data_IF_011423193966
#
_entry.id   IF_011423193966
#
_cell.length_a   1.000
_cell.length_b   1.000
_cell.length_c   1.000
_cell.angle_alpha   90.00
_cell.angle_beta   90.00
_cell.angle_gamma   90.00
#
_symmetry.space_group_name_H-M   'P 1'
#
loop_
_entity.id
_entity.type
_entity.pdbx_description
1 polymer ?
#
# COMPACT_ATOMS: atom_id res chain seq x y z
N UNK A 1 15.45 -7.64 -62.99
CA UNK A 1 15.35 -9.34 -61.67
C UNK A 1 14.15 -9.67 -62.02
N UNK A 2 12.60 -9.42 -62.18
CA UNK A 2 11.85 -9.61 -62.07
C UNK A 2 10.82 -9.21 -63.73
N UNK A 3 11.79 -8.15 -64.42
CA UNK A 3 10.87 -8.39 -65.67
C UNK A 3 10.54 -9.48 -66.54
N UNK A 4 11.58 -10.81 -66.60
CA UNK A 4 11.46 -11.82 -67.24
C UNK A 4 10.37 -13.06 -66.74
N UNK A 5 9.64 -12.69 -65.49
CA UNK A 5 8.59 -13.29 -64.57
C UNK A 5 7.54 -13.22 -65.43
N UNK A 6 6.86 -14.71 -66.05
CA UNK A 6 5.13 -14.39 -66.62
C UNK A 6 4.43 -14.28 -65.83
N UNK A 7 4.41 -14.11 -64.59
CA UNK A 7 3.78 -13.39 -63.57
C UNK A 7 3.70 -12.32 -63.30
N UNK A 8 4.97 -11.47 -63.45
CA UNK A 8 4.68 -10.04 -63.69
C UNK A 8 4.34 -9.04 -64.38
N UNK A 9 4.74 -9.76 -65.32
CA UNK A 9 3.87 -9.23 -67.09
C UNK A 9 2.37 -9.03 -66.83
N UNK A 10 1.50 -10.27 -66.52
CA UNK A 10 0.26 -10.32 -66.28
C UNK A 10 -0.20 -9.11 -65.33
N UNK A 11 0.31 -8.25 -64.53
CA UNK A 11 -0.16 -7.33 -63.71
C UNK A 11 0.22 -5.80 -64.19
N UNK A 12 -1.03 -5.46 -64.18
CA UNK A 12 -0.97 -4.01 -64.94
C UNK A 12 -0.12 -2.67 -64.57
N UNK A 13 0.99 -1.86 -65.04
CA UNK A 13 1.46 -1.16 -64.32
C UNK A 13 1.46 -0.86 -63.71
N UNK A 14 0.45 0.09 -63.39
CA UNK A 14 -0.69 0.94 -62.60
C UNK A 14 -0.07 0.08 -60.80
N UNK A 15 -0.63 -1.09 -60.65
CA UNK A 15 -1.11 -2.20 -59.68
C UNK A 15 0.32 -2.62 -59.18
N UNK A 16 1.33 -2.60 -60.15
CA UNK A 16 3.08 -3.14 -59.70
C UNK A 16 3.55 -1.71 -58.88
N UNK A 17 2.88 -0.42 -59.88
CA UNK A 17 3.69 0.33 -59.08
C UNK A 17 3.25 1.17 -57.69
N UNK A 18 1.85 0.88 -57.54
CA UNK A 18 0.66 0.83 -56.21
C UNK A 18 1.70 -0.10 -55.20
N UNK A 19 1.67 -1.52 -55.74
CA UNK A 19 2.35 -2.32 -54.73
C UNK A 19 3.50 -2.04 -54.19
N UNK A 20 4.65 -1.58 -55.61
CA UNK A 20 6.18 -1.28 -54.72
C UNK A 20 5.93 0.10 -53.89
N UNK A 21 4.77 1.09 -54.20
CA UNK A 21 4.96 2.07 -53.45
C UNK A 21 4.43 1.63 -52.06
N UNK A 22 3.52 0.83 -51.27
CA UNK A 22 2.93 0.36 -50.85
C UNK A 22 4.19 0.17 -49.85
N UNK A 23 4.97 -1.48 -50.57
CA UNK A 23 6.12 -2.10 -49.45
C UNK A 23 7.35 -1.04 -49.62
N UNK A 24 7.77 0.02 -50.19
CA UNK A 24 8.69 1.03 -49.95
C UNK A 24 7.96 1.94 -48.70
N UNK A 25 6.84 1.94 -48.75
CA UNK A 25 6.50 2.62 -47.67
C UNK A 25 6.20 2.04 -46.08
N UNK A 26 5.75 0.50 -45.70
CA UNK A 26 5.98 -0.19 -44.92
C UNK A 26 7.54 -0.54 -44.62
N UNK A 27 8.55 -0.69 -45.67
CA UNK A 27 9.63 -0.40 -45.33
C UNK A 27 10.47 0.53 -44.66
N UNK A 28 10.11 1.87 -45.32
CA UNK A 28 10.63 2.99 -44.56
C UNK A 28 9.82 3.12 -43.44
N UNK A 29 8.56 2.89 -42.94
CA UNK A 29 7.59 2.81 -41.35
C UNK A 29 8.66 2.07 -40.77
N UNK A 30 8.72 0.48 -41.44
CA UNK A 30 9.60 -0.47 -40.12
C UNK A 30 11.03 -0.05 -40.01
N UNK A 31 11.31 0.81 -40.61
CA UNK A 31 13.02 0.91 -40.27
C UNK A 31 12.83 2.18 -39.67
N UNK A 32 11.89 3.41 -39.65
CA UNK A 32 11.61 4.32 -38.62
C UNK A 32 11.57 3.90 -37.67
N UNK A 33 10.67 2.63 -37.23
CA UNK A 33 10.02 2.44 -35.99
C UNK A 33 11.75 1.72 -35.29
N UNK A 34 12.24 0.73 -36.38
CA UNK A 34 13.30 0.32 -35.93
C UNK A 34 15.05 1.10 -35.26
N UNK A 35 14.43 1.85 -36.08
CA UNK A 35 15.10 3.19 -35.54
C UNK A 35 14.96 3.68 -34.28
N UNK A 36 13.92 4.40 -34.18
CA UNK A 36 12.83 5.06 -32.77
C UNK A 36 13.64 3.87 -31.85
N UNK A 37 13.43 2.48 -32.08
CA UNK A 37 13.61 1.63 -31.15
C UNK A 37 14.96 1.54 -30.47
N UNK A 38 15.94 1.49 -31.38
CA UNK A 38 17.91 1.31 -31.34
C UNK A 38 18.11 2.68 -30.65
N UNK A 39 17.58 3.83 -30.91
CA UNK A 39 17.93 5.50 -30.83
C UNK A 39 16.66 5.60 -29.90
N UNK A 40 16.33 4.84 -28.98
CA UNK A 40 15.92 4.92 -27.55
C UNK A 40 16.91 5.05 -26.70
N UNK A 41 17.03 6.35 -25.94
CA UNK A 41 18.40 6.71 -24.76
C UNK A 41 17.92 5.61 -24.17
N UNK A 42 19.48 5.32 -22.78
CA UNK A 42 18.95 5.01 -21.51
C UNK A 42 17.91 5.39 -20.66
N UNK A 43 18.01 7.03 -20.89
CA UNK A 43 17.26 7.73 -20.00
C UNK A 43 15.64 7.68 -20.51
N UNK A 44 15.58 7.29 -21.71
CA UNK A 44 13.63 7.46 -22.40
C UNK A 44 13.46 6.29 -21.95
N UNK A 45 14.35 5.07 -22.03
CA UNK A 45 13.81 3.64 -21.50
C UNK A 45 13.17 4.19 -20.03
N UNK A 46 14.60 4.54 -18.78
CA UNK A 46 14.68 4.63 -17.63
C UNK A 46 12.85 5.43 -17.55
N UNK A 47 12.59 6.19 -18.51
CA UNK A 47 11.53 7.28 -17.69
C UNK A 47 10.21 6.40 -18.34
N UNK A 48 10.05 5.41 -19.30
CA UNK A 48 8.89 4.54 -19.64
C UNK A 48 8.91 3.66 -18.86
N UNK A 49 9.91 3.18 -17.71
CA UNK A 49 10.04 2.20 -16.89
C UNK A 49 9.32 2.97 -15.35
N UNK A 50 9.39 3.95 -15.52
CA UNK A 50 9.39 5.05 -14.30
C UNK A 50 7.96 5.05 -14.17
N UNK A 51 7.51 5.67 -15.32
CA UNK A 51 6.47 6.14 -15.83
C UNK A 51 4.84 5.01 -15.11
N UNK A 52 5.99 3.64 -15.83
CA UNK A 52 5.16 2.30 -15.68
C UNK A 52 4.92 2.10 -14.29
N UNK A 53 6.03 2.16 -13.90
CA UNK A 53 6.13 1.55 -12.81
C UNK A 53 5.27 2.38 -11.47
N UNK A 54 5.18 3.85 -11.76
CA UNK A 54 4.01 4.93 -11.05
C UNK A 54 3.03 4.57 -11.51
N UNK A 55 2.65 4.38 -12.80
CA UNK A 55 0.60 3.92 -13.01
C UNK A 55 0.61 2.65 -12.47
N UNK A 56 1.22 1.51 -12.71
CA UNK A 56 1.06 0.69 -11.41
C UNK A 56 1.23 0.73 -9.96
N UNK A 57 2.11 1.35 -9.41
CA UNK A 57 1.87 1.65 -8.00
C UNK A 57 0.39 2.29 -8.01
N UNK A 58 -0.29 3.10 -8.25
CA UNK A 58 -1.10 4.46 -8.26
C UNK A 58 -2.50 3.40 -8.50
N UNK A 59 -2.09 2.52 -9.60
CA UNK A 59 -3.43 1.63 -10.11
C UNK A 59 -3.56 0.46 -8.94
N UNK A 60 -2.76 -0.28 -8.01
CA UNK A 60 -2.60 -0.93 -6.50
C UNK A 60 -3.22 0.37 -6.07
N UNK A 61 -3.09 1.48 -5.61
CA UNK A 61 -3.53 2.31 -4.73
C UNK A 61 -5.27 2.74 -4.73
N UNK A 62 -5.11 2.75 -6.26
CA UNK A 62 -6.79 2.58 -6.44
C UNK A 62 -7.92 1.72 -6.22
N UNK A 63 -6.86 0.45 -6.67
CA UNK A 63 -8.03 -1.28 -6.53
C UNK A 63 -7.80 -1.41 -4.92
N UNK A 64 -7.06 -1.05 -3.40
CA UNK A 64 -6.70 -0.68 -2.37
C UNK A 64 -8.15 0.20 -2.41
N UNK A 65 -8.32 1.57 -2.30
CA UNK A 65 -8.97 2.21 -2.47
C UNK A 65 -10.87 1.43 -2.76
N UNK A 66 -10.65 1.05 -3.81
CA UNK A 66 -12.02 0.55 -4.46
C UNK A 66 -12.36 -0.77 -3.69
N UNK A 67 -11.12 -1.47 -3.34
CA UNK A 67 -12.18 -2.16 -2.17
C UNK A 67 -12.55 -1.98 -0.70
N UNK A 68 -11.57 -1.39 -0.36
CA UNK A 68 -12.28 -0.45 1.09
C UNK A 68 -13.68 0.09 1.27
N UNK A 69 -13.93 0.90 -0.16
CA UNK A 69 -15.01 1.20 -0.15
C UNK A 69 -16.33 0.05 -0.33
N UNK A 70 -15.63 -0.87 -1.46
CA UNK A 70 -16.52 -2.04 -1.65
C UNK A 70 -16.92 -2.68 0.29
N UNK A 71 -16.09 -3.08 0.72
CA UNK A 71 -16.07 -3.64 2.00
C UNK A 71 -16.85 -2.43 2.69
N UNK A 72 -16.77 -0.80 2.96
CA UNK A 72 -17.69 -0.18 3.53
C UNK A 72 -19.14 -0.63 3.39
N UNK A 73 -19.61 -0.86 1.89
CA UNK A 73 -20.57 -0.84 1.09
C UNK A 73 -21.37 -1.90 1.60
N UNK A 74 -20.40 -2.91 1.50
CA UNK A 74 -21.26 -4.30 2.15
C UNK A 74 -21.51 -4.61 3.53
N UNK A 75 -20.60 -3.19 3.89
CA UNK A 75 -21.12 -3.66 5.53
C UNK A 75 -22.17 -2.53 5.68
N UNK A 76 -22.87 -1.68 5.03
CA UNK A 76 -23.93 -1.10 5.30
C UNK A 76 -24.95 -2.28 5.06
N UNK A 77 -24.84 -2.82 3.72
CA UNK A 77 -25.69 -3.45 3.11
C UNK A 77 -26.44 -5.07 4.65
N UNK A 78 -25.17 -5.07 4.98
CA UNK A 78 -25.67 -6.48 5.88
C UNK A 78 -25.92 -5.84 7.07
N UNK A 79 -26.02 -4.51 7.69
CA UNK A 79 -27.06 -4.22 8.90
C UNK A 79 -27.94 -3.49 8.55
N UNK A 80 -28.35 -3.43 7.08
CA UNK A 80 -29.61 -2.99 6.52
C UNK A 80 -30.43 -4.60 6.56
N UNK A 81 -30.24 -4.96 5.79
CA UNK A 81 -30.74 -6.49 5.72
C UNK A 81 -30.89 -7.44 6.87
N UNK A 82 -29.94 -7.07 8.16
CA UNK A 82 -30.55 -7.72 8.79
C UNK A 82 -31.42 -6.54 10.57
N UNK A 83 -31.64 -5.40 9.91
CA UNK A 83 -32.55 -4.94 10.31
C UNK A 83 -34.17 -5.13 9.62
N UNK A 84 -33.87 -5.14 8.26
CA UNK A 84 -34.90 -5.75 7.24
C UNK A 84 -35.60 -7.32 8.14
N UNK A 85 -34.82 -8.45 8.57
CA UNK A 85 -35.30 -8.99 9.20
C UNK A 85 -35.69 -8.73 10.53
N UNK A 86 -35.42 -8.16 11.47
CA UNK A 86 -36.11 -7.88 12.97
C UNK A 86 -37.07 -7.16 13.12
N UNK A 87 -37.30 -6.59 11.53
CA UNK A 87 -38.46 -5.98 11.26
C UNK A 87 -39.79 -6.76 10.97
N UNK A 88 -39.14 -7.52 9.78
CA UNK A 88 -40.00 -9.02 9.72
C UNK A 88 -40.70 -9.93 10.69
N UNK A 89 -39.50 -10.04 11.28
CA UNK A 89 -40.20 -10.79 12.51
C UNK A 89 -40.66 -10.13 13.42
N UNK A 90 -41.13 -8.98 13.47
CA UNK A 90 -41.77 -8.28 14.66
C UNK A 90 -43.31 -8.07 13.88
N UNK A 91 -43.32 -7.87 12.27
CA UNK A 91 -44.55 -8.07 11.60
C UNK A 91 -45.20 -9.71 11.87
N UNK A 92 -44.46 -10.14 11.73
CA UNK A 92 -45.32 -11.54 12.11
C UNK A 92 -45.54 -11.99 13.58
N UNK A 93 -45.13 -10.60 14.74
CA UNK A 93 -45.19 -11.00 16.06
C UNK A 93 -44.78 -12.16 16.77
N UNK A 94 -43.47 -12.32 16.34
CA UNK A 94 -42.27 -13.47 17.01
C UNK A 94 -41.30 -12.21 18.03
N UNK A 95 -41.35 -10.96 16.87
CA UNK A 95 -40.24 -10.22 17.95
C UNK A 95 -41.69 -8.97 18.62
N UNK A 96 -41.25 -8.93 19.96
CA UNK A 96 -42.17 -7.89 20.49
C UNK A 96 -41.10 -7.21 21.80
N UNK A 97 -41.72 -6.26 21.95
CA UNK A 97 -41.21 -5.31 23.00
C UNK A 97 -40.84 -6.22 24.51
N UNK A 98 -41.66 -7.14 25.00
CA UNK A 98 -41.32 -8.21 26.11
C UNK A 98 -40.80 -9.58 25.18
N UNK A 99 -40.35 -9.46 24.04
CA UNK A 99 -39.95 -11.04 24.08
C UNK A 99 -38.23 -10.87 24.29
N UNK A 100 -37.99 -12.11 24.97
CA UNK A 100 -36.41 -12.49 25.44
C UNK A 100 -35.77 -12.38 24.26
N UNK A 101 -34.37 -12.10 24.97
CA UNK A 101 -33.28 -12.67 23.55
C UNK A 101 -32.98 -13.66 23.53
N UNK A 102 -32.98 -14.76 24.52
CA UNK A 102 -32.96 -16.16 24.73
C UNK A 102 -34.09 -16.94 23.56
N UNK A 103 -35.24 -16.81 24.00
CA UNK A 103 -36.64 -17.30 23.39
C UNK A 103 -36.31 -16.67 21.60
N UNK A 104 -35.68 -15.64 21.12
CA UNK A 104 -35.55 -15.64 20.03
C UNK A 104 -34.34 -15.58 19.58
N UNK A 105 -33.40 -16.24 19.90
CA UNK A 105 -32.00 -16.21 19.83
C UNK A 105 -31.52 -17.82 18.80
N UNK A 106 -32.94 -18.64 19.18
CA UNK A 106 -32.90 -19.64 18.05
C UNK A 106 -33.16 -19.63 16.61
N UNK A 107 -33.93 -18.30 16.66
CA UNK A 107 -34.57 -18.38 15.04
C UNK A 107 -33.27 -17.42 14.83
N UNK A 108 -32.78 -16.04 15.26
CA UNK A 108 -32.14 -15.41 15.08
C UNK A 108 -30.75 -15.69 14.37
N UNK A 109 -30.33 -17.07 15.12
CA UNK A 109 -29.11 -17.51 15.00
C UNK A 109 -28.83 -18.14 13.62
N UNK A 110 -30.17 -18.86 12.99
CA UNK A 110 -30.15 -19.65 12.01
C UNK A 110 -30.07 -18.88 10.79
N UNK A 111 -30.53 -17.82 11.12
CA UNK A 111 -30.61 -16.72 9.65
C UNK A 111 -29.24 -16.27 9.21
N UNK A 112 -28.90 -16.26 7.92
CA UNK A 112 -27.82 -16.01 7.25
C UNK A 112 -27.28 -14.39 7.34
N UNK A 113 -28.55 -13.96 7.45
CA UNK A 113 -28.22 -11.93 7.85
C UNK A 113 -27.31 -12.06 8.92
N UNK A 114 -27.84 -12.68 10.37
CA UNK A 114 -27.13 -12.69 11.39
C UNK A 114 -25.96 -12.82 10.94
N UNK A 115 -25.22 -14.36 10.82
CA UNK A 115 -24.51 -14.86 10.58
C UNK A 115 -23.35 -13.84 9.91
N UNK A 116 -23.95 -13.16 8.80
CA UNK A 116 -23.06 -12.00 7.75
C UNK A 116 -22.79 -10.70 8.66
N UNK A 117 -24.02 -10.20 9.72
CA UNK A 117 -23.53 -9.13 10.31
C UNK A 117 -22.46 -9.20 11.74
N UNK A 118 -22.79 -10.72 12.76
CA UNK A 118 -21.62 -10.82 13.14
C UNK A 118 -20.26 -11.38 12.93
N UNK A 119 -20.21 -11.68 11.36
CA UNK A 119 -18.56 -12.09 10.60
C UNK A 119 -18.10 -10.81 10.52
N UNK A 120 -18.79 -9.45 9.88
CA UNK A 120 -18.10 -8.26 10.20
C UNK A 120 -17.96 -7.90 10.83
N UNK A 121 -18.71 -8.17 12.35
CA UNK A 121 -18.09 -7.29 13.60
C UNK A 121 -16.90 -8.12 14.05
N UNK A 122 -16.69 -9.29 13.70
CA UNK A 122 -15.55 -10.19 14.11
C UNK A 122 -14.36 -9.68 13.25
N UNK A 123 -14.65 -9.35 11.81
CA UNK A 123 -12.99 -9.11 10.99
C UNK A 123 -12.77 -7.51 11.32
N UNK A 124 -14.22 -7.10 11.91
CA UNK A 124 -13.63 -5.58 12.48
C UNK A 124 -12.79 -5.38 13.53
N UNK A 125 -13.13 -6.74 14.63
CA UNK A 125 -12.43 -6.47 15.79
C UNK A 125 -10.81 -7.02 15.68
N UNK A 126 -10.99 -8.38 14.97
CA UNK A 126 -9.41 -8.63 14.50
C UNK A 126 -8.49 -7.51 13.69
N UNK A 127 -9.43 -6.69 12.63
CA UNK A 127 -8.39 -5.46 12.16
C UNK A 127 -8.13 -4.87 12.90
N UNK A 128 -8.66 -4.54 13.84
CA UNK A 128 -8.23 -3.27 15.15
C UNK A 128 -7.42 -4.12 16.17
N UNK A 129 -6.97 -5.78 16.47
CA UNK A 129 -6.24 -6.28 17.33
C UNK A 129 -4.74 -6.32 16.38
N UNK A 130 -4.29 -6.64 14.97
CA UNK A 130 -3.88 -6.24 13.90
C UNK A 130 -3.37 -5.22 13.85
N UNK A 131 -4.01 -3.78 14.34
CA UNK A 131 -3.25 -2.50 14.35
C UNK A 131 -3.01 -2.58 15.32
N UNK A 132 -3.22 -2.85 16.89
CA UNK A 132 -2.35 -3.05 17.81
C UNK A 132 -1.22 -3.50 18.28
N UNK A 133 -0.95 -4.28 17.45
CA UNK A 133 0.27 -5.21 17.43
C UNK A 133 1.51 -4.73 16.06
N UNK A 134 1.09 -4.18 15.36
CA UNK A 134 1.59 -2.96 14.03
C UNK A 134 2.51 -2.05 15.39
N UNK A 135 1.21 -1.29 15.85
CA UNK A 135 1.96 -0.05 16.86
C UNK A 135 2.93 -0.94 17.77
N UNK A 136 3.00 -1.72 18.56
CA UNK A 136 3.44 -2.37 19.51
C UNK A 136 4.80 -2.30 18.80
N UNK A 137 5.16 -3.55 17.95
CA UNK A 137 6.22 -3.50 17.09
C UNK A 137 6.55 -2.64 16.27
N UNK A 138 6.34 -1.45 15.63
CA UNK A 138 6.88 -0.48 15.67
C UNK A 138 7.33 0.58 16.58
N UNK A 139 6.57 0.49 18.14
CA UNK A 139 7.29 1.14 19.31
C UNK A 139 8.55 0.26 19.84
N UNK A 140 8.82 -1.02 19.47
CA UNK A 140 9.50 -2.08 19.64
C UNK A 140 10.79 -1.17 19.15
N UNK A 141 10.86 -1.28 17.38
CA UNK A 141 11.33 -0.88 16.61
C UNK A 141 11.87 0.89 17.04
N UNK A 142 11.27 1.47 17.44
CA UNK A 142 11.71 2.82 17.95
C UNK A 142 12.71 2.97 18.99
N UNK A 143 11.89 2.02 20.02
CA UNK A 143 13.18 1.61 20.88
C UNK A 143 14.38 1.08 20.72
N UNK A 144 14.33 0.25 19.66
CA UNK A 144 15.68 -0.50 19.31
C UNK A 144 16.98 0.10 18.14
N UNK A 145 15.87 1.23 17.37
CA UNK A 145 16.51 2.23 17.07
C UNK A 145 17.25 3.57 17.76
N UNK A 146 16.13 3.71 18.84
CA UNK A 146 16.80 4.81 19.57
C UNK A 146 18.06 4.39 20.62
N UNK A 147 18.11 2.94 20.94
CA UNK A 147 19.06 2.19 21.73
C UNK A 147 20.34 2.03 20.20
N UNK A 148 20.15 1.73 19.03
CA UNK A 148 21.02 1.89 18.24
C UNK A 148 21.69 3.56 18.07
N UNK A 149 21.38 4.25 18.31
CA UNK A 149 21.67 5.55 17.88
C UNK A 149 22.29 6.12 19.12
N UNK A 150 21.99 5.61 20.37
CA UNK A 150 22.62 5.90 21.65
C UNK A 150 23.61 4.86 21.49
N UNK A 151 24.20 3.71 21.16
CA UNK A 151 25.48 2.98 20.80
C UNK A 151 26.37 3.91 19.75
N UNK A 152 25.61 4.15 18.93
CA UNK A 152 26.78 5.08 17.67
C UNK A 152 27.03 6.23 18.17
N UNK A 153 26.44 7.10 19.62
CA UNK A 153 27.28 8.01 19.98
C UNK A 153 28.05 8.56 20.78
N UNK A 154 28.09 7.26 22.05
CA UNK A 154 28.97 6.42 22.75
C UNK A 154 30.32 6.80 22.07
N UNK A 155 30.91 7.58 23.20
CA UNK A 155 32.17 7.96 24.08
C UNK A 155 32.76 7.39 24.64
N UNK A 156 33.95 6.80 24.35
CA UNK A 156 34.88 6.24 23.76
C UNK A 156 34.22 5.45 22.84
N UNK A 157 34.17 5.32 20.98
CA UNK A 157 33.71 4.72 20.38
C UNK A 157 33.82 3.27 20.91
N UNK A 158 32.86 2.43 20.27
CA UNK A 158 32.51 0.87 20.44
C UNK A 158 33.25 0.56 19.35
N UNK A 159 34.69 -0.33 19.98
CA UNK A 159 35.82 -1.20 19.23
C UNK A 159 35.24 -2.86 19.01
N UNK A 160 35.19 -3.26 17.60
CA UNK A 160 35.25 -4.56 17.35
C UNK A 160 34.99 -5.74 18.33
N UNK A 161 35.97 -5.66 19.43
CA UNK A 161 36.30 -6.71 20.48
C UNK A 161 35.30 -5.88 22.00
N UNK A 162 34.89 -4.93 21.54
CA UNK A 162 34.57 -4.63 22.84
C UNK A 162 33.15 -5.31 23.81
N UNK A 163 33.50 -6.11 24.84
CA UNK A 163 32.77 -7.15 25.51
C UNK A 163 31.39 -5.97 26.32
N UNK A 164 30.39 -6.39 26.12
CA UNK A 164 28.98 -5.65 26.46
C UNK A 164 29.19 -5.74 28.19
N UNK A 165 30.13 -5.92 28.56
CA UNK A 165 30.72 -5.49 29.95
C UNK A 165 31.18 -4.01 30.28
N UNK A 166 32.11 -3.56 29.15
CA UNK A 166 32.72 -2.55 29.16
C UNK A 166 31.76 -1.24 28.57
N UNK A 167 31.03 -1.66 27.71
CA UNK A 167 29.63 -0.97 27.19
C UNK A 167 28.04 -0.77 27.85
N UNK A 168 28.30 -1.62 28.87
CA UNK A 168 27.75 -1.21 30.01
C UNK A 168 27.88 0.23 31.25
N UNK A 169 26.85 1.26 31.06
CA UNK A 169 27.34 2.35 31.52
C UNK A 169 27.24 1.79 33.50
N UNK A 170 28.65 1.53 33.96
CA UNK A 170 28.78 1.20 35.17
C UNK A 170 27.89 2.79 35.99
N UNK A 171 27.03 2.75 36.88
CA UNK A 171 26.96 3.03 37.90
C UNK A 171 27.84 4.36 38.83
N UNK A 172 27.81 5.51 37.95
CA UNK A 172 28.41 6.69 38.05
C UNK A 172 27.21 7.47 38.35
N UNK A 173 26.80 7.98 39.82
CA UNK A 173 25.66 8.68 39.85
C UNK A 173 26.20 9.88 39.85
N UNK A 174 25.05 10.44 38.64
CA UNK A 174 24.86 11.81 39.17
C UNK A 174 23.26 12.40 38.01
N UNK A 175 22.53 11.55 38.38
CA UNK A 175 20.73 11.80 37.87
C UNK A 175 20.02 12.70 38.18
N UNK A 176 20.13 13.76 39.33
CA UNK A 176 19.57 14.57 40.05
C UNK A 176 19.06 15.90 39.55
N UNK A 177 18.66 16.11 38.39
CA UNK A 177 17.89 17.05 37.73
C UNK A 177 17.59 17.32 36.65
N UNK A 178 18.37 16.33 35.30
CA UNK A 178 18.03 16.38 33.80
C UNK A 178 16.88 15.74 33.28
N UNK A 179 16.77 14.46 34.47
CA UNK A 179 16.09 13.28 34.13
C UNK A 179 14.88 13.62 34.34
N UNK A 180 14.57 14.52 35.71
CA UNK A 180 13.19 15.25 36.18
C UNK A 180 12.38 15.66 34.97
N UNK A 181 13.11 16.97 34.63
CA UNK A 181 12.35 17.48 33.59
C UNK A 181 12.02 16.84 32.04
N UNK A 182 13.11 15.75 32.01
CA UNK A 182 12.59 14.90 31.05
C UNK A 182 11.40 14.02 30.78
N UNK A 183 11.95 13.30 31.94
CA UNK A 183 10.14 12.56 32.50
C UNK A 183 8.92 12.80 32.40
N UNK A 184 9.00 14.73 32.82
CA UNK A 184 7.78 14.81 32.98
C UNK A 184 7.32 15.46 31.54
N UNK A 185 7.99 15.98 30.36
CA UNK A 185 8.03 16.03 29.42
C UNK A 185 7.40 14.89 28.55
N UNK A 186 8.43 13.80 28.41
CA UNK A 186 7.69 12.83 28.01
C UNK A 186 6.07 12.13 29.03
N UNK A 187 6.04 11.98 29.73
CA UNK A 187 4.77 12.03 30.34
C UNK A 187 3.55 12.78 30.14
N UNK A 188 3.83 14.39 29.84
CA UNK A 188 3.08 15.03 28.89
C UNK A 188 2.57 15.08 27.56
N UNK A 189 3.68 14.22 26.96
CA UNK A 189 3.56 13.89 25.67
C UNK A 189 2.65 12.68 26.01
N UNK A 190 2.99 11.92 26.47
CA UNK A 190 2.14 10.37 26.54
C UNK A 190 0.98 10.82 26.96
N UNK A 191 0.31 11.65 27.74
CA UNK A 191 -1.03 12.55 28.32
C UNK A 191 -2.16 12.91 27.06
N UNK A 192 -0.95 13.28 26.02
CA UNK A 192 -1.44 13.88 24.64
C UNK A 192 -2.26 13.48 23.94
N UNK A 193 -1.04 12.37 23.91
CA UNK A 193 -1.52 11.24 22.70
C UNK A 193 -2.80 10.92 23.16
N UNK A 194 -2.29 9.90 24.30
CA UNK A 194 -3.49 9.40 25.18
C UNK A 194 -4.81 10.44 24.81
N UNK A 195 -5.00 11.48 25.22
CA UNK A 195 -6.51 11.98 24.84
C UNK A 195 -6.30 12.66 23.38
N UNK A 196 -5.70 12.36 22.33
CA UNK A 196 -5.94 12.40 21.10
C UNK A 196 -6.75 11.24 19.85
N UNK A 197 -6.22 10.22 20.82
CA UNK A 197 -6.86 8.92 20.78
C UNK A 197 -8.17 8.71 21.83
N UNK A 198 -8.13 9.10 22.94
CA UNK A 198 -9.85 9.11 22.94
C UNK A 198 -10.66 9.75 22.41
N UNK A 199 -10.30 11.29 21.82
CA UNK A 199 -10.79 12.06 20.91
C UNK A 199 -11.15 11.39 19.51
N UNK A 200 -10.24 11.09 18.81
CA UNK A 200 -10.29 9.73 17.97
C UNK A 200 -11.13 9.06 18.32
N UNK A 201 -11.27 8.30 18.94
CA UNK A 201 -12.48 7.22 19.45
C UNK A 201 -13.71 7.48 19.77
N UNK A 202 -13.87 8.68 20.03
CA UNK A 202 -15.11 9.09 20.25
C UNK A 202 -15.80 10.55 19.20
N UNK A 203 -14.87 10.71 18.60
CA UNK A 203 -15.75 11.38 17.65
C UNK A 203 -16.55 10.66 16.14
N UNK A 204 -17.01 9.88 16.61
CA UNK A 204 -17.88 9.46 15.42
C UNK A 204 -19.69 9.88 15.35
N UNK A 205 -20.07 11.19 16.01
CA UNK A 205 -21.63 11.53 15.08
C UNK A 205 -21.53 11.58 13.91
N UNK A 206 -22.31 10.66 12.83
CA UNK A 206 -23.18 11.11 11.70
C UNK A 206 -23.32 12.23 11.81
N UNK A 207 -23.34 13.06 10.94
CA UNK A 207 -24.17 14.31 10.77
C UNK A 207 -24.38 13.97 8.79
N UNK A 208 -25.47 14.52 8.61
CA UNK A 208 -25.41 15.04 7.19
C UNK A 208 -25.07 16.35 7.10
N UNK A 209 -25.42 16.17 5.43
CA UNK A 209 -25.35 17.54 4.47
C UNK A 209 -24.37 19.02 4.47
N UNK A 210 -24.22 18.92 3.06
CA UNK A 210 -23.68 19.95 2.31
C UNK A 210 -22.73 20.28 1.99
N UNK A 211 -21.88 20.19 0.90
CA UNK A 211 -21.38 21.31 0.08
C UNK A 211 -20.90 22.26 -0.11
N UNK A 212 -19.50 22.43 0.24
CA UNK A 212 -18.42 23.49 -0.08
C UNK A 212 -17.15 23.42 -0.09
N UNK A 213 -16.57 23.51 -1.55
CA UNK A 213 -15.38 23.35 -1.31
C UNK A 213 -14.18 24.62 -1.17
N UNK A 214 -12.97 24.71 -0.67
CA UNK A 214 -12.00 25.42 -0.30
C UNK A 214 -10.93 25.46 -1.22
N UNK A 215 -10.37 26.44 -2.23
CA UNK A 215 -9.51 26.71 -2.74
C UNK A 215 -7.94 26.43 -2.11
N UNK A 216 -7.20 25.47 -2.95
CA UNK A 216 -5.66 25.39 -3.38
C UNK A 216 -4.75 26.17 -2.88
N UNK A 217 -4.40 25.69 -1.89
CA UNK A 217 -3.21 26.71 -1.22
C UNK A 217 -1.56 26.21 -1.54
N UNK A 218 -0.82 26.53 -1.84
CA UNK A 218 0.40 25.92 -2.47
C UNK A 218 1.52 26.04 -1.37
N UNK A 219 2.33 24.84 -0.51
CA UNK A 219 2.38 25.25 0.75
C UNK A 219 4.02 23.74 0.06
N UNK A 220 5.37 24.35 -0.29
CA UNK A 220 6.10 23.78 -0.55
C UNK A 220 6.80 22.76 0.45
N UNK A 221 6.78 21.08 -0.51
CA UNK A 221 7.28 19.72 0.65
C UNK A 221 8.68 20.29 -0.29
N UNK A 222 9.59 19.89 1.01
CA UNK A 222 10.97 19.41 1.13
C UNK A 222 10.85 17.75 0.83
N UNK A 223 11.22 17.19 -0.48
CA UNK A 223 11.99 15.82 -0.06
C UNK A 223 11.83 15.33 1.16
N UNK A 224 11.73 13.86 1.31
CA UNK A 224 11.76 13.60 2.44
C UNK A 224 11.39 11.99 2.30
N UNK A 225 11.74 11.44 1.13
CA UNK A 225 11.24 10.00 0.93
C UNK A 225 12.40 8.90 1.61
N UNK A 226 12.25 8.61 2.60
CA UNK A 226 12.37 7.05 2.96
C UNK A 226 11.90 5.96 2.48
N UNK A 227 12.61 5.64 1.55
CA UNK A 227 12.00 3.97 0.20
C UNK A 227 13.25 3.54 1.77
N UNK A 228 12.64 2.79 2.52
CA UNK A 228 13.07 1.21 2.80
C UNK A 228 11.97 0.64 3.05
N UNK A 229 11.16 0.34 1.94
CA UNK A 229 10.10 -0.77 1.91
C UNK A 229 11.05 -1.92 0.89
N UNK A 230 12.06 -2.82 1.51
CA UNK A 230 12.32 -4.10 0.48
C UNK A 230 13.33 -3.88 -0.09
N UNK A 231 14.53 -3.59 0.25
CA UNK A 231 15.97 -3.95 -0.18
C UNK A 231 16.06 -5.68 0.01
N UNK A 232 16.11 -6.20 -1.33
CA UNK A 232 16.02 -7.63 -1.46
C UNK A 232 17.93 -7.12 -1.12
N UNK A 233 18.55 -8.40 -0.40
CA UNK A 233 19.65 -8.35 0.23
C UNK A 233 20.95 -8.13 -0.79
N UNK A 234 21.43 -6.98 -1.03
CA UNK A 234 22.63 -6.91 -2.19
C UNK A 234 23.21 -8.78 -2.87
N UNK A 235 23.04 -9.88 -1.77
CA UNK A 235 23.01 -11.12 -2.29
C UNK A 235 21.81 -11.95 -2.97
N UNK A 236 20.51 -11.42 -3.08
CA UNK A 236 19.76 -11.79 -3.78
C UNK A 236 19.96 -10.82 -5.15
N UNK A 237 19.84 -9.35 -5.26
CA UNK A 237 20.26 -9.12 -6.20
C UNK A 237 21.51 -9.52 -7.57
N UNK A 238 22.11 -9.86 -6.98
CA UNK A 238 23.33 -10.88 -7.50
C UNK A 238 23.32 -11.98 -8.11
N UNK A 239 22.47 -12.71 -7.17
CA UNK A 239 22.31 -14.39 -7.38
C UNK A 239 20.77 -13.89 -8.96
N UNK A 240 19.85 -13.12 -8.88
CA UNK A 240 19.17 -12.67 -10.14
C UNK A 240 19.72 -12.26 -11.27
N UNK A 241 21.02 -11.27 -10.85
CA UNK A 241 22.09 -10.92 -11.93
C UNK A 241 23.08 -12.00 -12.80
N UNK A 242 23.38 -12.91 -11.92
CA UNK A 242 23.83 -13.99 -12.07
C UNK A 242 22.93 -15.04 -13.00
N UNK A 243 21.84 -15.25 -13.06
CA UNK A 243 20.92 -15.93 -13.59
C UNK A 243 20.56 -15.36 -14.89
N UNK A 244 20.57 -14.14 -14.79
CA UNK A 244 20.21 -12.96 -16.08
C UNK A 244 21.10 -13.36 -17.19
N UNK A 245 22.38 -13.12 -16.60
CA UNK A 245 23.72 -13.28 -17.64
C UNK A 245 23.94 -14.86 -18.04
N UNK A 246 23.85 -15.51 -16.91
CA UNK A 246 23.57 -17.01 -17.42
C UNK A 246 22.80 -17.50 -18.52
N UNK A 247 21.40 -16.67 -19.14
CA UNK A 247 20.61 -16.76 -19.59
C UNK A 247 20.55 -16.10 -21.28
N UNK A 248 21.45 -15.07 -20.95
CA UNK A 248 22.43 -14.28 -22.16
C UNK A 248 23.53 -15.37 -22.89
N UNK A 249 24.06 -15.98 -22.47
CA UNK A 249 25.15 -16.37 -22.71
C UNK A 249 24.86 -18.44 -23.13
N UNK A 250 23.40 -18.19 -23.32
CA UNK A 250 23.41 -20.13 -23.93
C UNK A 250 23.85 -19.70 -25.59
N UNK A 251 24.20 -20.63 -25.75
CA UNK A 251 24.71 -20.97 -27.37
C UNK A 251 23.78 -20.72 -28.37
#
# INVERSE_FOLDING_TARGET
MFAEMEVWSIVPERDRLEIYEDVLFYLAKKEKVRKCFIDMDKEDALICFEEHIRTLEKEEEDEKQKSLLRERRRHCKNREAFQDFLEELHDHGQLHSMSAWMEMYPTISSDIRFANMLGQLLEKAEAREREREKEEARKMKRKEAAFKSMLKQATPPLEPDSTWEGASPESGGDRDKKGRDRDRDWEQEKEKEREKENDRSRAKPCSQSEQKSPKRKSGKEEDGWDTLGSELSEGELEKRRRTLLEQLDAP
#
